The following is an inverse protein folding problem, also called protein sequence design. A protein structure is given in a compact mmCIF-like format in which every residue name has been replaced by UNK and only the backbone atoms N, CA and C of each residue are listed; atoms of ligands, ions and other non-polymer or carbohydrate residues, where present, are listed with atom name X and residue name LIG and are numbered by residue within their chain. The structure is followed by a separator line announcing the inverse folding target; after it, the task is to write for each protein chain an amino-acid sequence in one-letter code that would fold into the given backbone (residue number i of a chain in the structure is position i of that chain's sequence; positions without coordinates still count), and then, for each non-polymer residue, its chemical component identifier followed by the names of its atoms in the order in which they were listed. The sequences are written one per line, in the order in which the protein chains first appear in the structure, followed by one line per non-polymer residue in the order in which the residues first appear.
data_IF_627803555285
#
_entry.id   IF_627803555285
#
_cell.length_a   1.000
_cell.length_b   1.000
_cell.length_c   1.000
_cell.angle_alpha   90.00
_cell.angle_beta   90.00
_cell.angle_gamma   90.00
#
_symmetry.space_group_name_H-M   'P 1'
#
loop_
_entity.id
_entity.type
_entity.pdbx_description
1 polymer ?
#
# COMPACT_ATOMS: atom_id res chain seq x y z
N UNK A 1 -30.05 -2.23 -3.06
CA UNK A 1 -28.66 -3.28 -2.43
C UNK A 1 -28.32 -2.65 -0.87
N UNK A 2 -28.59 -2.97 0.00
CA UNK A 2 -28.26 -2.33 1.71
C UNK A 2 -26.69 -2.45 1.31
N UNK A 3 -26.52 -0.99 1.46
CA UNK A 3 -24.56 -0.33 1.70
C UNK A 3 -24.52 -1.24 3.41
N UNK A 4 -23.61 -2.40 3.61
CA UNK A 4 -22.89 -2.72 4.53
C UNK A 4 -22.38 -1.15 5.46
N UNK A 5 -22.64 -0.62 6.54
CA UNK A 5 -22.29 0.35 6.65
C UNK A 5 -20.81 -0.98 8.27
N UNK A 6 -19.91 -1.21 7.11
CA UNK A 6 -18.80 -1.87 8.15
C UNK A 6 -17.75 -1.15 8.96
N UNK A 7 -18.08 -0.88 10.08
CA UNK A 7 -17.27 0.13 10.94
C UNK A 7 -16.14 -0.34 11.41
N UNK A 8 -15.95 -1.61 11.61
CA UNK A 8 -15.04 -2.54 12.18
C UNK A 8 -13.74 -3.54 11.17
N UNK A 9 -12.69 -3.06 11.21
CA UNK A 9 -11.41 -3.27 10.40
C UNK A 9 -10.64 -4.15 10.75
N UNK A 10 -10.13 -5.40 9.98
CA UNK A 10 -9.30 -6.35 10.93
C UNK A 10 -8.00 -5.57 10.73
N UNK A 11 -6.99 -5.47 11.29
CA UNK A 11 -5.42 -5.21 11.21
C UNK A 11 -5.01 -5.62 9.34
N UNK A 12 -5.26 -7.11 9.64
CA UNK A 12 -4.81 -7.29 8.03
C UNK A 12 -6.06 -6.73 6.80
N UNK A 13 -6.96 -6.62 6.60
CA UNK A 13 -7.60 -5.47 5.98
C UNK A 13 -7.34 -3.79 5.65
N UNK A 14 -6.55 -4.13 6.97
CA UNK A 14 -5.95 -1.92 7.30
C UNK A 14 -4.84 -2.12 6.59
N UNK A 15 -3.98 -3.33 6.51
CA UNK A 15 -2.12 -3.50 5.52
C UNK A 15 -2.44 -3.97 4.38
N UNK A 16 -3.50 -3.48 3.93
CA UNK A 16 -3.69 -3.63 2.05
C UNK A 16 -2.65 -2.47 1.90
N UNK A 17 -2.37 -1.53 1.97
CA UNK A 17 -1.84 -0.26 1.49
C UNK A 17 -2.71 0.69 1.21
N UNK A 18 -3.34 1.19 2.57
CA UNK A 18 -4.35 2.34 2.48
C UNK A 18 -3.86 3.47 2.68
N UNK A 19 -4.04 4.45 2.20
CA UNK A 19 -3.21 6.23 2.58
C UNK A 19 -3.03 6.42 3.97
N UNK A 20 -1.64 6.64 4.23
CA UNK A 20 -1.54 7.37 5.93
C UNK A 20 -1.41 5.51 6.62
N UNK A 21 -1.65 4.54 5.90
CA UNK A 21 -1.62 3.09 6.86
C UNK A 21 -0.39 2.25 6.40
N UNK A 22 -0.04 1.43 7.51
CA UNK A 22 1.17 0.95 7.39
C UNK A 22 1.00 -0.45 6.85
N UNK A 23 1.72 -1.07 5.91
CA UNK A 23 1.78 -1.93 4.97
C UNK A 23 1.42 -3.54 5.44
N UNK A 24 2.14 -3.52 6.90
CA UNK A 24 2.07 -4.55 7.92
C UNK A 24 1.37 -5.23 8.74
N UNK A 25 0.37 -6.15 9.09
CA UNK A 25 -0.63 -6.38 10.34
C UNK A 25 -0.24 -5.73 11.53
N UNK A 26 1.59 -6.11 11.85
CA UNK A 26 2.27 -5.68 12.66
C UNK A 26 2.33 -3.97 13.15
N UNK A 27 2.52 -3.17 11.90
CA UNK A 27 2.69 -1.77 11.50
C UNK A 27 1.60 -1.36 11.95
N UNK A 28 -0.05 -1.68 11.15
CA UNK A 28 -1.04 -1.44 12.02
C UNK A 28 -0.93 -1.69 13.18
N UNK A 29 -0.72 -2.76 13.95
CA UNK A 29 -0.80 -2.89 15.82
C UNK A 29 0.06 -1.99 16.29
N UNK A 30 1.22 -1.82 15.94
CA UNK A 30 2.19 -1.04 16.17
C UNK A 30 1.44 0.87 15.94
N UNK A 31 1.34 1.45 15.19
CA UNK A 31 0.32 2.45 14.86
C UNK A 31 -1.03 2.39 15.73
N UNK A 32 -1.88 1.87 15.77
CA UNK A 32 -2.92 1.74 16.61
C UNK A 32 -2.97 1.92 18.19
N UNK A 33 -1.59 1.02 18.83
CA UNK A 33 -1.49 1.54 19.89
C UNK A 33 -0.25 2.73 20.40
N UNK A 34 0.46 3.05 19.31
CA UNK A 34 0.43 4.59 19.68
C UNK A 34 -0.30 5.54 19.41
N UNK A 35 -1.53 5.73 18.86
CA UNK A 35 -2.64 6.77 18.23
C UNK A 35 -4.36 6.30 18.92
N UNK A 36 -3.70 5.19 20.02
CA UNK A 36 -5.08 5.03 20.76
C UNK A 36 -6.22 4.81 20.04
N UNK A 37 -6.02 4.09 18.90
CA UNK A 37 -7.06 3.83 18.52
C UNK A 37 -8.04 2.77 19.24
N UNK A 38 -9.56 2.33 18.97
CA UNK A 38 -10.99 2.15 19.39
C UNK A 38 -10.64 0.48 18.80
N UNK A 39 -10.21 -0.72 19.53
CA UNK A 39 -10.19 -1.75 19.02
C UNK A 39 -10.97 -3.20 20.05
N UNK A 40 -11.72 -3.71 19.07
CA UNK A 40 -12.16 -4.60 20.10
C UNK A 40 -11.46 -6.26 19.34
N UNK A 41 -11.77 -7.68 20.32
CA UNK A 41 -11.42 -8.90 19.62
C UNK A 41 -12.20 -9.14 18.10
N UNK A 42 -11.74 -9.51 17.52
CA UNK A 42 -12.12 -10.06 16.52
C UNK A 42 -13.05 -11.11 16.44
N UNK A 43 -14.40 -11.04 15.94
CA UNK A 43 -15.66 -12.07 15.97
C UNK A 43 -14.78 -12.81 14.47
N UNK A 44 -13.91 -14.24 14.84
CA UNK A 44 -13.85 -14.98 13.78
C UNK A 44 -12.55 -15.89 14.45
N UNK A 45 -12.33 -16.45 13.12
CA UNK A 45 -11.19 -17.34 13.65
C UNK A 45 -9.89 -17.05 13.25
N UNK A 46 -9.15 -17.45 13.60
CA UNK A 46 -7.59 -17.12 13.83
C UNK A 46 -7.07 -15.65 14.61
N UNK A 47 -8.19 -15.48 15.59
CA UNK A 47 -7.66 -14.10 16.65
C UNK A 47 -7.40 -12.68 16.29
N UNK A 48 -6.76 -11.56 17.05
CA UNK A 48 -6.72 -10.43 16.61
C UNK A 48 -7.78 -9.79 16.76
N UNK A 49 -7.39 -8.04 16.49
CA UNK A 49 -8.13 -7.01 16.76
C UNK A 49 -8.65 -6.47 15.58
N UNK A 50 -9.89 -6.17 15.70
CA UNK A 50 -10.24 -5.18 14.91
C UNK A 50 -10.00 -3.76 15.02
N UNK A 51 -10.17 -2.65 14.32
CA UNK A 51 -10.14 -0.97 14.75
C UNK A 51 -11.35 -0.57 14.30
N UNK A 52 -11.73 0.43 14.50
CA UNK A 52 -13.08 1.59 14.47
C UNK A 52 -12.70 2.37 13.26
N UNK A 53 -13.71 2.62 12.54
CA UNK A 53 -13.04 3.64 10.94
C UNK A 53 -12.75 5.14 11.99
N UNK A 54 -13.62 5.27 13.02
CA UNK A 54 -13.47 6.66 13.22
C UNK A 54 -12.40 6.33 14.40
N UNK A 55 -11.24 6.03 14.68
CA UNK A 55 -10.12 5.94 14.94
C UNK A 55 -9.57 5.99 14.20
N UNK A 56 -8.90 5.43 12.42
CA UNK A 56 -8.46 5.53 11.59
C UNK A 56 -7.79 7.26 11.34
N UNK A 57 -6.68 7.38 10.39
CA UNK A 57 -6.21 8.34 10.16
C UNK A 57 -7.99 9.18 8.98
N UNK A 58 -7.77 10.70 9.04
CA UNK A 58 -9.22 10.85 8.26
C UNK A 58 -8.93 10.29 6.95
N UNK A 59 -8.03 10.53 6.05
CA UNK A 59 -8.00 10.27 4.69
C UNK A 59 -8.17 8.64 4.74
N UNK A 60 -7.86 7.59 5.85
CA UNK A 60 -8.37 6.79 5.10
C UNK A 60 -9.87 6.07 5.84
N UNK A 61 -10.58 7.29 6.76
CA UNK A 61 -11.45 6.93 6.55
C UNK A 61 -12.63 7.28 5.62
N UNK A 62 -12.10 8.29 4.49
CA UNK A 62 -12.57 8.76 3.08
C UNK A 62 -12.16 7.81 2.31
N UNK A 63 -11.40 7.15 2.31
CA UNK A 63 -11.16 5.97 1.72
C UNK A 63 -12.28 4.88 1.45
N UNK A 64 -12.47 4.56 3.17
CA UNK A 64 -13.19 3.53 3.74
C UNK A 64 -15.13 3.71 2.92
N UNK A 65 -15.53 4.95 3.69
CA UNK A 65 -16.40 5.43 3.68
C UNK A 65 -17.14 5.65 1.95
N UNK A 66 -15.90 5.23 1.08
CA UNK A 66 -16.56 5.47 -0.15
C UNK A 66 -16.83 7.41 -0.88
N UNK A 67 -16.32 7.65 -0.07
CA UNK A 67 -16.05 9.38 -0.28
C UNK A 67 -15.49 9.74 -0.79
N UNK A 68 -14.46 9.38 -1.28
CA UNK A 68 -13.32 9.44 -2.59
C UNK A 68 -14.49 10.09 -4.13
N UNK A 69 -14.29 10.88 -4.92
CA UNK A 69 -15.25 10.74 -6.01
C UNK A 69 -13.96 9.45 -6.37
N UNK A 70 -15.29 9.18 -7.66
CA UNK A 70 -14.76 7.86 -8.34
C UNK A 70 -13.74 8.82 -9.56
N UNK A 71 -12.73 8.39 -10.04
CA UNK A 71 -12.34 9.33 -11.33
C UNK A 71 -13.29 9.53 -11.98
N UNK A 72 -13.48 10.49 -12.67
CA UNK A 72 -14.77 10.84 -13.42
C UNK A 72 -14.64 10.35 -14.70
N UNK A 73 -15.51 9.19 -14.94
CA UNK A 73 -15.69 8.51 -16.65
C UNK A 73 -14.81 7.54 -16.76
N UNK A 74 -15.29 6.41 -17.45
CA UNK A 74 -14.33 5.22 -17.47
C UNK A 74 -12.80 5.23 -18.16
N UNK A 75 -12.80 6.33 -19.01
CA UNK A 75 -11.54 6.99 -19.52
C UNK A 75 -10.48 7.03 -18.26
N UNK A 76 -10.76 7.86 -17.28
CA UNK A 76 -9.85 8.09 -16.38
C UNK A 76 -9.56 6.73 -15.12
N UNK A 77 -10.13 5.87 -15.21
CA UNK A 77 -10.49 4.31 -14.38
C UNK A 77 -9.75 3.82 -15.23
N UNK A 78 -9.54 3.75 -16.38
CA UNK A 78 -9.10 2.80 -17.97
C UNK A 78 -7.71 3.52 -17.45
N UNK A 79 -7.49 4.67 -17.33
CA UNK A 79 -6.23 5.43 -17.44
C UNK A 79 -5.47 4.85 -15.68
N UNK A 80 -5.62 4.81 -14.79
CA UNK A 80 -5.57 4.80 -13.70
C UNK A 80 -5.21 3.51 -13.69
N UNK A 81 -5.93 2.31 -14.10
CA UNK A 81 -5.71 1.22 -14.11
C UNK A 81 -4.90 0.33 -15.15
N UNK A 82 -4.30 0.74 -16.26
CA UNK A 82 -3.45 1.25 -17.56
C UNK A 82 -1.93 1.73 -16.19
N UNK A 83 -1.88 2.52 -15.94
CA UNK A 83 -1.06 3.06 -15.33
C UNK A 83 -0.40 2.13 -14.09
N UNK A 84 -1.16 1.50 -13.24
CA UNK A 84 -1.18 0.91 -12.15
C UNK A 84 -0.46 -0.23 -12.72
N UNK A 85 -1.04 -1.13 -13.79
CA UNK A 85 -0.49 -2.29 -14.75
C UNK A 85 0.78 -2.36 -15.23
N UNK A 86 1.08 -1.05 -15.99
CA UNK A 86 2.15 -0.73 -16.56
C UNK A 86 3.64 -0.48 -15.39
N UNK A 87 3.26 -0.07 -14.25
CA UNK A 87 3.89 0.35 -13.08
C UNK A 87 4.53 -0.83 -12.82
N UNK A 88 4.00 -1.91 -12.98
CA UNK A 88 3.51 -3.22 -11.78
C UNK A 88 4.24 -3.52 -13.19
N UNK A 89 4.07 -4.22 -14.25
CA UNK A 89 4.84 -4.88 -15.20
C UNK A 89 6.22 -4.44 -15.64
N UNK A 90 6.24 -3.04 -16.06
CA UNK A 90 7.66 -2.42 -15.87
C UNK A 90 8.69 -2.53 -14.66
N UNK A 91 8.13 -2.39 -13.57
CA UNK A 91 8.73 -3.33 -12.01
C UNK A 91 9.21 -4.30 -12.45
N UNK A 92 8.35 -5.62 -12.55
CA UNK A 92 8.90 -6.59 -12.35
C UNK A 92 10.18 -7.08 -13.23
N UNK A 93 10.25 -6.59 -15.05
CA UNK A 93 10.65 -6.88 -15.72
C UNK A 93 12.04 -6.10 -15.23
N UNK A 94 12.48 -5.03 -14.86
CA UNK A 94 13.45 -4.25 -14.31
C UNK A 94 13.95 -5.35 -13.18
N UNK A 95 13.66 -5.64 -12.38
CA UNK A 95 14.13 -6.54 -11.49
C UNK A 95 14.32 -8.07 -11.97
N UNK A 96 13.79 -8.63 -12.99
CA UNK A 96 14.49 -9.47 -13.23
C UNK A 96 15.60 -9.42 -14.09
N UNK A 97 15.46 -8.42 -15.00
CA UNK A 97 16.68 -7.52 -15.90
C UNK A 97 18.08 -7.20 -15.02
N UNK A 98 17.39 -7.01 -13.90
CA UNK A 98 18.49 -6.34 -12.63
C UNK A 98 19.64 -7.43 -12.28
N UNK A 99 18.52 -8.79 -11.82
CA UNK A 99 18.99 -10.22 -11.12
C UNK A 99 19.57 -11.21 -12.63
N UNK A 100 19.34 -11.16 -13.24
CA UNK A 100 19.95 -11.50 -14.90
C UNK A 100 21.09 -11.27 -15.21
N UNK A 101 21.70 -9.86 -14.47
CA UNK A 101 22.41 -9.33 -14.91
C UNK A 101 22.65 -8.69 -16.42
N UNK A 102 21.49 -8.04 -16.80
CA UNK A 102 21.12 -8.33 -18.08
C UNK A 102 20.82 -6.33 -18.26
N UNK A 103 21.19 -5.65 -17.43
CA UNK A 103 21.17 -4.48 -17.40
C UNK A 103 22.64 -4.02 -17.27
N UNK A 104 23.26 -2.87 -18.09
CA UNK A 104 23.97 -2.24 -17.98
C UNK A 104 24.28 -0.91 -16.90
N UNK A 105 24.53 -1.35 -16.01
CA UNK A 105 24.90 -0.61 -14.53
C UNK A 105 25.94 -0.75 -13.93
N UNK A 106 26.79 0.23 -13.39
CA UNK A 106 27.81 0.37 -12.58
C UNK A 106 28.34 -0.49 -11.28
N UNK A 107 29.29 -1.29 -11.33
CA UNK A 107 29.76 -2.36 -10.57
C UNK A 107 29.12 -1.98 -8.96
N UNK A 108 29.30 -0.74 -8.28
CA UNK A 108 29.49 -0.43 -7.13
C UNK A 108 27.91 -0.31 -6.99
N UNK A 109 26.55 -0.26 -7.92
CA UNK A 109 25.33 -0.55 -7.66
C UNK A 109 25.06 -2.27 -7.41
N UNK A 110 25.63 -3.11 -7.92
CA UNK A 110 25.54 -4.43 -8.51
C UNK A 110 26.05 -4.91 -6.44
N UNK A 111 27.40 -4.24 -6.13
CA UNK A 111 28.19 -4.57 -4.62
C UNK A 111 27.18 -4.07 -3.87
N UNK A 112 26.35 -3.04 -3.83
CA UNK A 112 26.09 -2.31 -2.61
C UNK A 112 24.33 -2.59 -2.77
N UNK A 113 23.93 -3.46 -4.06
CA UNK A 113 22.60 -4.20 -4.33
C UNK A 113 22.66 -5.05 -5.04
N UNK A 114 23.08 -6.40 -4.48
CA UNK A 114 23.39 -7.39 -4.78
C UNK A 114 22.13 -8.11 -5.80
N UNK A 115 20.73 -7.87 -5.48
CA UNK A 115 19.84 -8.52 -5.68
C UNK A 115 18.30 -7.40 -5.20
N UNK A 116 17.45 -7.94 -6.12
CA UNK A 116 16.33 -6.70 -6.09
C UNK A 116 14.94 -7.04 -6.39
N UNK A 117 14.18 -7.37 -5.46
CA UNK A 117 12.78 -7.57 -5.39
C UNK A 117 11.88 -6.49 -5.67
N UNK A 118 10.59 -7.24 -6.14
CA UNK A 118 9.70 -5.84 -6.62
C UNK A 118 9.32 -4.96 -5.58
N UNK A 119 9.13 -6.03 -4.15
CA UNK A 119 8.73 -4.93 -3.39
C UNK A 119 9.87 -3.98 -2.58
N UNK A 120 11.14 -4.19 -2.51
CA UNK A 120 12.32 -3.05 -2.50
C UNK A 120 12.41 -2.14 -3.38
N UNK A 121 12.23 -2.46 -4.37
CA UNK A 121 11.71 -1.26 -5.99
C UNK A 121 10.94 -0.53 -5.60
N UNK A 122 9.43 -1.11 -4.97
CA UNK A 122 8.36 0.05 -4.71
C UNK A 122 8.95 1.14 -3.71
N UNK A 123 9.65 -0.23 -2.43
CA UNK A 123 10.22 0.97 -1.43
C UNK A 123 10.87 2.20 -1.72
N UNK A 124 11.85 2.20 -2.80
CA UNK A 124 12.42 3.24 -3.41
C UNK A 124 11.83 4.38 -4.27
N UNK A 125 11.09 3.59 -4.97
CA UNK A 125 10.36 4.70 -5.97
C UNK A 125 9.33 5.47 -4.73
N UNK A 126 9.00 4.66 -3.70
CA UNK A 126 7.69 5.84 -3.42
C UNK A 126 8.22 6.61 -1.79
N UNK A 127 9.46 5.97 -1.28
CA UNK A 127 10.68 7.17 -1.01
C UNK A 127 10.88 8.22 -1.61
N UNK A 128 11.52 8.27 -2.93
CA UNK A 128 11.59 9.32 -3.60
C UNK A 128 10.40 10.32 -3.99
N UNK A 129 9.14 9.47 -4.91
CA UNK A 129 8.34 10.27 -4.63
C UNK A 129 7.53 11.08 -3.76
N UNK A 130 8.05 10.87 -2.37
CA UNK A 130 7.64 11.24 -0.71
C UNK A 130 8.38 12.64 -0.53
N UNK A 131 9.96 12.44 -0.77
CA UNK A 131 10.89 13.03 0.08
C UNK A 131 11.46 14.11 -1.08
N UNK A 132 11.85 13.63 -2.31
CA UNK A 132 12.24 14.54 -3.50
C UNK A 132 11.29 15.16 -4.47
N UNK A 133 10.11 14.50 -4.04
CA UNK A 133 9.36 15.02 -5.25
C UNK A 133 9.31 14.66 -6.75
N UNK A 134 8.52 14.71 -7.72
CA UNK A 134 8.25 14.17 -8.86
C UNK A 134 9.37 14.86 -10.13
N UNK A 135 9.94 14.61 -10.46
CA UNK A 135 11.02 14.76 -11.55
C UNK A 135 10.41 15.50 -12.44
#
# INVERSE_FOLDING_TARGET
MQKLNKEWFASVELAVGLPKMPLTRYGVVKKAKREGWKSRKRQGRGGGLEYHISSLPHVTQEYLSGKREKPLGGARAQLFIADHWRNYILMNKFCEDYNDGLLDIQDWVKEAIPSISVTDLVKFVRFYEVYIGPV
#
